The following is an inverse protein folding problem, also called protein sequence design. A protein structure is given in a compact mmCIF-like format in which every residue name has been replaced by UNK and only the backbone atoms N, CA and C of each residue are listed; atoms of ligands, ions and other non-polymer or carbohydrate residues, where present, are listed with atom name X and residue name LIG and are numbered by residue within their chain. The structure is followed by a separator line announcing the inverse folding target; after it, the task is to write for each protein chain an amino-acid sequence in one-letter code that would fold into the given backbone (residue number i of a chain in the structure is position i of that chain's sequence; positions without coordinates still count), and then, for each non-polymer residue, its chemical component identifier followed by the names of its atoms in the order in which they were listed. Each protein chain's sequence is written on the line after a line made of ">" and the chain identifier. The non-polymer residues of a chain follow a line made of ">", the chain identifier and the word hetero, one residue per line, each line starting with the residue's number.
data_IF_871845319378
#
_entry.id   IF_871845319378
#
_cell.length_a   1.000
_cell.length_b   1.000
_cell.length_c   1.000
_cell.angle_alpha   90.00
_cell.angle_beta   90.00
_cell.angle_gamma   90.00
#
_symmetry.space_group_name_H-M   'P 1'
#
loop_
_entity.id
_entity.type
_entity.pdbx_description
1 polymer ?
#
# COMPACT_ATOMS: atom_id res chain seq x y z
N UNK A 1 -14.58 35.01 -0.94
CA UNK A 1 -13.90 34.26 -0.22
C UNK A 1 -14.09 33.62 0.81
N UNK A 2 -14.95 32.69 0.96
CA UNK A 2 -15.24 32.17 2.46
C UNK A 2 -14.22 32.46 3.72
N UNK A 3 -14.83 32.99 4.61
CA UNK A 3 -13.81 32.52 5.91
C UNK A 3 -13.35 31.60 6.02
N UNK A 4 -11.76 31.57 6.37
CA UNK A 4 -11.01 30.39 7.11
C UNK A 4 -10.41 30.47 7.92
N UNK A 5 -11.83 30.42 8.35
CA UNK A 5 -12.13 30.04 10.44
C UNK A 5 -11.46 28.58 10.72
N UNK A 6 -12.30 27.91 9.71
CA UNK A 6 -12.03 25.93 9.90
C UNK A 6 -10.66 25.84 9.95
N UNK A 7 -9.72 26.76 9.53
CA UNK A 7 -7.98 25.99 9.55
C UNK A 7 -7.03 25.98 11.13
N UNK A 8 -7.62 26.26 11.66
CA UNK A 8 -7.52 26.46 12.90
C UNK A 8 -7.66 26.00 13.97
N UNK A 9 -8.79 25.82 14.32
CA UNK A 9 -9.95 25.49 14.97
C UNK A 9 -9.80 23.88 15.45
N UNK A 10 -8.35 23.52 16.03
CA UNK A 10 -8.34 22.62 17.03
C UNK A 10 -9.13 21.76 18.18
N UNK A 11 -10.21 22.93 18.12
CA UNK A 11 -11.43 22.40 19.55
C UNK A 11 -12.42 21.38 19.04
N UNK A 12 -12.54 21.38 17.43
CA UNK A 12 -12.98 20.11 16.52
C UNK A 12 -12.61 18.86 16.68
N UNK A 13 -13.05 18.21 15.47
CA UNK A 13 -12.99 16.70 15.84
C UNK A 13 -11.82 16.54 14.88
N UNK A 14 -10.91 16.02 15.78
CA UNK A 14 -9.53 15.43 15.38
C UNK A 14 -9.18 14.67 13.85
N UNK A 15 -10.25 14.73 13.25
CA UNK A 15 -10.24 14.06 11.62
C UNK A 15 -10.47 15.50 10.89
N UNK A 16 -10.81 16.93 11.44
CA UNK A 16 -11.22 17.37 10.01
C UNK A 16 -10.18 18.11 9.25
N UNK A 17 -9.04 18.29 9.48
CA UNK A 17 -8.06 18.53 8.36
C UNK A 17 -7.58 17.45 7.89
N UNK A 18 -7.70 16.14 8.34
CA UNK A 18 -6.99 15.05 7.34
C UNK A 18 -8.02 14.57 6.39
N UNK A 19 -9.63 14.63 6.72
CA UNK A 19 -10.98 14.61 5.62
C UNK A 19 -11.04 15.59 4.73
N UNK A 20 -10.42 16.95 5.40
CA UNK A 20 -10.28 18.01 4.18
C UNK A 20 -9.00 17.63 3.09
N UNK A 21 -7.75 17.20 3.64
CA UNK A 21 -6.54 17.00 3.19
C UNK A 21 -7.32 15.82 1.75
N UNK A 22 -7.98 14.55 2.44
CA UNK A 22 -8.20 13.48 1.83
C UNK A 22 -8.75 13.38 0.93
N UNK A 23 -10.63 14.17 0.95
CA UNK A 23 -11.63 14.36 0.18
C UNK A 23 -11.11 15.42 -1.23
N UNK A 24 -9.98 16.33 -0.82
CA UNK A 24 -9.49 17.07 -1.70
C UNK A 24 -8.37 16.22 -2.74
N UNK A 25 -7.90 15.75 -1.90
CA UNK A 25 -6.64 14.75 -2.77
C UNK A 25 -7.08 13.51 -3.12
N UNK A 26 -8.11 12.88 -3.61
CA UNK A 26 -8.51 12.06 -4.00
C UNK A 26 -9.02 12.57 -5.62
N UNK A 27 -8.63 11.64 -6.58
CA UNK A 27 -8.18 11.49 -7.75
C UNK A 27 -9.36 10.82 -8.63
N UNK A 28 -10.14 11.74 -9.40
CA UNK A 28 -11.22 11.37 -10.86
C UNK A 28 -10.50 11.00 -11.84
N UNK A 29 -11.48 9.91 -12.59
CA UNK A 29 -11.25 9.65 -13.98
C UNK A 29 -10.62 11.21 -14.67
N UNK A 30 -10.48 12.03 -14.79
CA UNK A 30 -10.02 13.61 -15.54
C UNK A 30 -8.73 14.00 -14.85
N UNK A 31 -8.13 13.47 -13.80
CA UNK A 31 -6.91 13.63 -13.09
C UNK A 31 -5.99 12.68 -12.78
N UNK A 32 -5.51 11.71 -13.91
CA UNK A 32 -4.42 10.99 -14.19
C UNK A 32 -3.36 11.09 -14.62
N UNK A 33 -2.29 10.52 -14.78
CA UNK A 33 -0.94 10.85 -15.45
C UNK A 33 -0.25 8.80 -15.13
N UNK A 34 -0.24 8.53 -16.43
CA UNK A 34 0.06 6.80 -16.97
C UNK A 34 1.71 7.43 -17.25
N UNK A 35 2.53 8.61 -17.69
CA UNK A 35 3.41 8.81 -18.25
C UNK A 35 4.13 9.02 -17.01
N UNK A 36 5.50 7.90 -17.81
CA UNK A 36 6.87 8.13 -16.91
C UNK A 36 7.51 8.88 -18.07
N UNK A 37 8.18 9.75 -17.02
CA UNK A 37 9.45 10.32 -17.80
C UNK A 37 10.47 10.29 -17.19
N UNK A 38 11.33 9.94 -17.95
CA UNK A 38 13.08 9.99 -17.31
C UNK A 38 13.05 11.23 -16.39
N UNK A 39 13.86 10.81 -15.17
CA UNK A 39 14.20 11.76 -14.63
C UNK A 39 15.39 12.31 -15.50
N UNK A 40 15.34 13.22 -16.23
CA UNK A 40 16.48 13.83 -16.74
C UNK A 40 17.10 15.15 -16.71
N UNK A 41 17.06 15.92 -15.69
CA UNK A 41 16.61 17.08 -15.14
C UNK A 41 17.83 16.76 -13.70
N UNK A 42 18.78 17.19 -13.64
CA UNK A 42 19.80 16.87 -12.65
C UNK A 42 19.26 18.00 -11.47
N UNK A 43 18.65 17.46 -10.45
CA UNK A 43 18.47 17.98 -9.19
C UNK A 43 19.51 18.95 -8.64
N UNK A 44 19.06 20.23 -8.65
CA UNK A 44 20.18 21.75 -8.21
C UNK A 44 20.47 21.33 -6.84
N UNK A 45 21.10 20.94 -6.44
CA UNK A 45 22.13 20.86 -5.14
C UNK A 45 22.83 22.15 -4.69
N UNK A 46 22.62 22.46 -3.22
CA UNK A 46 24.16 23.45 -2.84
C UNK A 46 24.94 22.65 -2.93
N UNK A 47 25.93 22.51 -3.58
CA UNK A 47 27.09 22.05 -3.32
C UNK A 47 28.13 22.76 -2.09
N UNK A 48 27.89 21.55 -1.38
CA UNK A 48 28.56 21.25 0.56
C UNK A 48 30.01 20.81 0.12
N UNK A 49 31.00 21.00 1.20
CA UNK A 49 32.20 20.60 1.51
C UNK A 49 31.21 19.04 2.05
N UNK A 50 31.82 18.14 1.65
CA UNK A 50 31.61 16.40 1.14
C UNK A 50 33.26 15.63 1.80
N UNK A 51 32.53 13.99 2.63
CA UNK A 51 33.46 13.23 2.59
C UNK A 51 33.22 12.22 1.22
N UNK A 52 34.04 12.16 0.59
CA UNK A 52 33.23 10.86 -0.35
C UNK A 52 33.39 9.57 0.36
N UNK A 53 32.48 9.09 0.16
CA UNK A 53 32.19 7.43 0.45
C UNK A 53 32.41 6.75 -0.51
N UNK A 54 32.77 5.06 -0.33
CA UNK A 54 33.30 4.62 -1.68
C UNK A 54 31.55 4.05 -1.91
N UNK A 55 31.96 3.15 -3.40
CA UNK A 55 30.95 2.30 -3.77
C UNK A 55 31.23 0.80 -3.52
N UNK A 56 30.79 0.03 -2.41
CA UNK A 56 30.62 -1.09 -2.42
C UNK A 56 29.89 -2.00 -2.87
N UNK A 57 30.32 -3.35 -3.18
CA UNK A 57 29.71 -3.89 -3.98
C UNK A 57 28.82 -4.92 -3.23
N UNK A 58 27.84 -5.46 -3.64
CA UNK A 58 26.71 -6.23 -2.73
C UNK A 58 27.02 -7.61 -2.43
N UNK A 59 27.70 -7.79 -1.10
CA UNK A 59 28.04 -9.38 -0.57
C UNK A 59 26.62 -10.17 -0.25
N UNK A 60 25.97 -9.41 0.73
CA UNK A 60 24.90 -10.52 1.34
C UNK A 60 23.83 -10.69 0.03
N UNK A 61 22.75 -11.80 0.50
CA UNK A 61 21.64 -12.04 -0.05
C UNK A 61 20.85 -10.64 -0.02
N UNK A 62 20.45 -10.23 0.62
CA UNK A 62 19.98 -9.01 1.20
C UNK A 62 20.18 -7.48 0.47
N UNK A 63 21.53 -6.99 0.48
CA UNK A 63 21.76 -6.35 -0.47
C UNK A 63 21.62 -6.66 -1.92
N UNK A 64 21.94 -7.91 -2.30
CA UNK A 64 21.83 -8.41 -4.04
C UNK A 64 20.34 -7.85 -4.48
N UNK A 65 19.71 -8.27 -3.15
CA UNK A 65 17.87 -8.30 -3.64
C UNK A 65 17.70 -7.01 -3.96
N UNK A 66 17.97 -5.27 -2.85
CA UNK A 66 17.84 -4.82 -2.90
C UNK A 66 18.63 -3.65 -4.51
N UNK A 67 19.59 -4.70 -4.46
CA UNK A 67 19.78 -3.76 -6.02
C UNK A 67 19.59 -4.46 -7.18
N UNK A 68 18.82 -5.72 -7.18
CA UNK A 68 18.48 -5.98 -8.21
C UNK A 68 16.37 -6.19 -7.85
N UNK A 69 16.05 -5.37 -7.24
CA UNK A 69 14.32 -4.84 -6.84
C UNK A 69 14.33 -4.15 -8.00
N UNK A 70 13.29 -4.02 -8.63
CA UNK A 70 12.76 -2.93 -10.26
C UNK A 70 11.56 -2.77 -9.95
N UNK A 71 10.51 -1.77 -10.20
CA UNK A 71 9.51 -1.56 -10.16
C UNK A 71 8.78 -2.34 -11.59
N UNK A 72 8.47 -3.33 -12.31
CA UNK A 72 7.72 -4.13 -13.45
C UNK A 72 6.67 -3.95 -13.59
N UNK A 73 6.21 -3.25 -14.99
CA UNK A 73 5.02 -2.71 -14.69
C UNK A 73 4.35 -4.16 -15.88
N UNK A 74 4.73 -5.31 -15.92
CA UNK A 74 4.71 -6.07 -17.11
C UNK A 74 4.60 -7.61 -15.98
N UNK A 75 3.39 -7.91 -16.14
CA UNK A 75 3.25 -9.37 -15.46
C UNK A 75 4.47 -10.85 -15.56
N UNK A 76 5.00 -11.28 -14.72
CA UNK A 76 5.90 -12.60 -14.52
C UNK A 76 5.76 -13.43 -15.48
N UNK A 77 4.55 -13.41 -15.57
CA UNK A 77 4.02 -15.28 -16.35
C UNK A 77 4.19 -16.19 -15.28
N UNK A 78 4.62 -15.73 -14.19
CA UNK A 78 4.84 -17.37 -13.38
C UNK A 78 3.56 -17.61 -12.57
N UNK A 79 3.05 -18.86 -12.71
CA UNK A 79 2.02 -19.41 -12.26
C UNK A 79 2.19 -18.78 -10.58
N UNK A 80 1.08 -18.46 -10.39
CA UNK A 80 0.35 -17.80 -8.77
C UNK A 80 -0.33 -19.05 -8.61
N UNK A 81 -0.13 -19.08 -7.15
CA UNK A 81 -1.18 -20.81 -6.24
C UNK A 81 -1.21 -20.01 -4.82
N UNK A 82 -1.14 -20.86 -3.86
CA UNK A 82 -1.87 -20.52 -2.76
C UNK A 82 -0.80 -20.37 -2.06
N UNK A 83 0.42 -21.35 -1.96
CA UNK A 83 1.36 -21.25 -1.26
C UNK A 83 2.24 -19.67 -1.40
N UNK A 84 2.39 -19.30 -2.67
CA UNK A 84 3.17 -17.99 -2.79
C UNK A 84 1.79 -16.55 -2.19
N UNK A 85 0.75 -16.63 -2.21
CA UNK A 85 -0.15 -16.34 -1.69
C UNK A 85 -0.05 -15.80 -0.26
N UNK A 86 -0.15 -17.01 0.15
CA UNK A 86 -0.06 -17.00 2.01
C UNK A 86 1.38 -16.83 2.44
N UNK A 87 2.10 -17.05 1.25
CA UNK A 87 3.66 -16.74 2.27
C UNK A 87 3.76 -14.82 1.91
N UNK A 88 3.37 -14.57 1.15
CA UNK A 88 3.39 -12.98 0.30
C UNK A 88 2.94 -12.44 1.47
N UNK A 89 1.29 -12.56 1.95
CA UNK A 89 0.50 -12.17 3.04
C UNK A 89 1.62 -12.36 4.49
N UNK A 90 1.68 -13.31 4.98
CA UNK A 90 2.62 -13.48 6.31
C UNK A 90 3.92 -12.90 5.87
N UNK A 91 4.56 -12.67 5.32
CA UNK A 91 6.02 -12.11 5.27
C UNK A 91 5.73 -10.67 4.99
N UNK A 92 5.17 -10.11 4.16
CA UNK A 92 4.83 -8.75 4.22
C UNK A 92 4.03 -7.95 4.59
N UNK A 93 2.63 -8.21 5.00
CA UNK A 93 1.62 -7.54 5.82
C UNK A 93 0.95 -8.89 6.41
N UNK A 94 1.99 -9.26 7.42
CA UNK A 94 1.45 -10.42 8.44
C UNK A 94 2.19 -10.25 9.78
N UNK A 95 1.21 -11.25 10.81
CA UNK A 95 2.67 -11.08 12.34
C UNK A 95 3.13 -12.41 11.93
N UNK A 96 4.96 -12.36 12.13
CA UNK A 96 5.86 -13.26 11.82
C UNK A 96 6.36 -13.77 13.28
N UNK A 97 5.72 -13.23 14.36
CA UNK A 97 6.24 -13.91 15.63
C UNK A 97 5.39 -13.47 16.69
N UNK A 98 5.75 -13.38 17.80
CA UNK A 98 5.17 -13.11 19.15
C UNK A 98 6.44 -12.84 20.48
N UNK A 99 6.37 -12.16 20.85
CA UNK A 99 6.89 -11.81 22.52
C UNK A 99 6.36 -12.74 23.47
N UNK A 100 7.29 -12.69 24.01
CA UNK A 100 7.40 -13.38 25.74
C UNK A 100 6.02 -13.13 26.13
N UNK A 101 5.45 -11.93 26.47
CA UNK A 101 4.07 -10.90 27.15
C UNK A 101 2.90 -11.25 26.33
N UNK A 102 2.94 -12.30 24.68
CA UNK A 102 2.25 -12.14 23.88
C UNK A 102 1.52 -10.67 23.16
N UNK A 103 2.79 -10.43 23.14
CA UNK A 103 2.30 -9.31 21.91
C UNK A 103 3.05 -9.95 20.28
N UNK A 104 2.27 -9.58 19.90
CA UNK A 104 2.38 -9.91 17.80
C UNK A 104 2.94 -9.10 17.43
N UNK A 105 4.01 -9.83 16.88
CA UNK A 105 5.33 -8.64 16.18
C UNK A 105 4.74 -8.56 14.59
N UNK A 106 4.54 -7.92 14.05
CA UNK A 106 4.40 -8.11 12.21
C UNK A 106 5.91 -7.49 11.57
N UNK A 107 5.59 -7.85 10.29
CA UNK A 107 6.90 -7.74 9.45
C UNK A 107 6.94 -6.33 9.15
N UNK A 108 6.47 -5.25 9.35
CA UNK A 108 6.31 -4.05 9.38
C UNK A 108 6.34 -3.33 10.51
N UNK A 109 6.58 -2.44 10.71
CA UNK A 109 6.49 -1.42 11.63
C UNK A 109 5.08 -0.06 11.52
N UNK A 110 4.30 0.13 12.73
CA UNK A 110 3.18 0.56 13.16
C UNK A 110 3.16 1.62 13.90
N UNK A 111 2.71 3.52 13.53
CA UNK A 111 3.04 3.89 14.62
C UNK A 111 1.91 3.58 16.02
N UNK A 112 2.87 3.34 17.31
CA UNK A 112 2.41 3.17 18.21
C UNK A 112 1.78 1.86 18.27
N UNK A 113 2.23 0.80 17.56
CA UNK A 113 1.81 -0.89 16.86
C UNK A 113 0.05 -0.69 16.84
N UNK A 114 -0.30 0.50 15.93
CA UNK A 114 -1.61 0.19 16.10
C UNK A 114 -2.50 -0.44 14.96
N UNK A 115 -1.72 -1.07 13.75
CA UNK A 115 -1.49 -1.40 12.49
C UNK A 115 -2.97 -1.34 12.13
N UNK A 116 -2.89 -0.09 11.72
CA UNK A 116 -4.76 0.66 11.31
C UNK A 116 -4.89 1.02 9.82
N UNK A 117 -3.89 0.08 9.48
CA UNK A 117 -4.24 -0.93 7.88
C UNK A 117 -4.84 -1.75 7.88
N UNK A 118 -5.97 -1.30 7.24
CA UNK A 118 -6.48 -3.01 6.49
C UNK A 118 -6.13 -3.00 4.89
N UNK A 119 -6.33 -4.64 4.69
CA UNK A 119 -5.44 -4.67 3.00
C UNK A 119 -6.75 -5.80 3.09
N UNK A 120 -7.42 -4.88 1.68
CA UNK A 120 -8.16 -6.39 0.47
C UNK A 120 -7.11 -6.22 -0.07
N UNK A 121 -7.94 -7.48 -0.95
CA UNK A 121 -7.10 -8.25 -1.69
C UNK A 121 -8.37 -8.73 -3.21
N UNK A 122 -7.91 -8.54 -4.02
CA UNK A 122 -8.47 -9.31 -5.84
C UNK A 122 -7.42 -10.32 -5.88
N UNK A 123 -7.34 -11.25 -6.54
CA UNK A 123 -6.78 -12.78 -6.55
C UNK A 123 -7.59 -13.26 -7.91
N UNK A 124 -7.13 -12.88 -9.10
CA UNK A 124 -7.87 -13.25 -10.20
C UNK A 124 -6.98 -14.79 -10.84
N UNK A 125 -8.20 -15.67 -9.98
CA UNK A 125 -7.58 -16.93 -10.38
C UNK A 125 -8.90 -17.74 -9.89
N UNK A 126 -9.26 -18.56 -11.11
CA UNK A 126 -10.45 -19.43 -11.09
C UNK A 126 -11.67 -19.99 -9.35
N UNK A 127 -10.60 -20.09 -8.09
CA UNK A 127 -11.40 -20.11 -7.46
C UNK A 127 -11.48 -19.35 -6.48
N UNK A 128 -11.55 -18.09 -6.66
CA UNK A 128 -11.50 -17.05 -5.68
C UNK A 128 -12.40 -15.37 -6.32
N UNK A 129 -13.48 -15.64 -5.88
CA UNK A 129 -14.66 -15.00 -6.81
C UNK A 129 -14.83 -14.08 -5.18
N UNK A 130 -14.09 -12.93 -4.40
CA UNK A 130 -14.45 -12.10 -3.98
C UNK A 130 -13.37 -11.14 -4.02
N UNK A 131 -13.69 -9.98 -3.16
CA UNK A 131 -12.78 -8.98 -2.69
C UNK A 131 -12.57 -9.99 -1.17
N UNK A 132 -11.31 -10.14 -1.15
CA UNK A 132 -10.84 -10.24 0.91
C UNK A 132 -10.30 -9.44 1.46
N UNK A 133 -11.17 -9.55 2.60
CA UNK A 133 -9.95 -9.02 3.54
C UNK A 133 -9.15 -9.68 4.45
N UNK A 134 -7.67 -9.33 4.43
CA UNK A 134 -6.47 -9.76 5.11
C UNK A 134 -6.75 -10.02 6.69
N UNK A 135 -6.80 -11.27 7.42
CA UNK A 135 -6.92 -11.03 8.99
C UNK A 135 -5.59 -11.90 9.56
N UNK A 136 -4.63 -10.88 9.76
CA UNK A 136 -3.33 -11.28 9.69
C UNK A 136 -3.37 -11.74 11.01
N UNK A 137 -4.58 -12.12 12.18
CA UNK A 137 -4.51 -13.16 13.20
C UNK A 137 -4.53 -14.35 12.67
N UNK A 138 -5.77 -14.88 12.37
CA UNK A 138 -5.91 -16.41 11.61
C UNK A 138 -5.25 -16.54 10.64
N UNK A 139 -4.09 -15.41 10.00
CA UNK A 139 -3.27 -15.87 8.70
C UNK A 139 -5.01 -16.05 7.87
N UNK A 140 -5.91 -15.60 7.59
CA UNK A 140 -6.94 -16.31 6.47
C UNK A 140 -7.41 -14.68 5.76
N UNK A 141 -8.11 -15.60 4.47
CA UNK A 141 -8.67 -14.41 3.64
C UNK A 141 -10.24 -14.82 3.87
N UNK A 142 -10.94 -13.42 4.60
CA UNK A 142 -12.36 -12.91 5.02
C UNK A 142 -12.83 -13.01 3.69
N UNK A 143 -13.91 -13.48 3.30
CA UNK A 143 -14.76 -13.36 2.01
C UNK A 143 -15.86 -11.61 2.32
N UNK A 144 -14.98 -10.69 1.67
CA UNK A 144 -15.97 -9.43 2.28
C UNK A 144 -16.96 -9.16 1.14
N UNK A 145 -16.73 -8.72 0.25
CA UNK A 145 -17.34 -8.81 -0.85
C UNK A 145 -17.73 -9.52 -1.89
N UNK A 146 -18.55 -10.33 -2.53
CA UNK A 146 -18.74 -11.22 -3.86
C UNK A 146 -18.45 -10.37 -5.17
N UNK A 147 -17.48 -10.51 -6.22
CA UNK A 147 -17.00 -10.42 -7.15
C UNK A 147 -15.96 -11.55 -8.18
N UNK A 148 -17.33 -11.42 -8.59
CA UNK A 148 -16.70 -13.19 -9.43
C UNK A 148 -16.37 -12.85 -10.79
N UNK A 149 -16.10 -11.61 -11.00
CA UNK A 149 -16.30 -11.11 -12.52
C UNK A 149 -14.70 -9.96 -12.39
N UNK A 150 -14.23 -10.22 -11.33
CA UNK A 150 -13.28 -8.68 -10.73
C UNK A 150 -13.37 -7.36 -11.12
N UNK A 151 -14.55 -7.01 -11.05
CA UNK A 151 -14.76 -5.53 -11.58
C UNK A 151 -13.74 -4.79 -10.51
N UNK A 152 -13.80 -5.11 -9.13
CA UNK A 152 -12.82 -3.84 -8.10
C UNK A 152 -11.42 -3.91 -9.18
N UNK A 153 -10.92 -4.57 -9.80
CA UNK A 153 -9.84 -4.45 -10.74
C UNK A 153 -9.78 -2.68 -11.49
N UNK A 154 -10.94 -2.15 -11.92
CA UNK A 154 -11.46 -0.90 -11.96
C UNK A 154 -11.11 0.07 -12.17
N UNK A 155 -10.66 -0.33 -10.41
CA UNK A 155 -10.13 0.96 -9.93
C UNK A 155 -8.61 1.36 -10.47
N UNK A 156 -8.23 0.23 -10.73
CA UNK A 156 -6.56 0.75 -11.29
C UNK A 156 -6.84 1.60 -12.95
N UNK A 157 -6.59 2.55 -12.73
CA UNK A 157 -6.41 3.17 -13.94
C UNK A 157 -5.80 2.79 -15.16
N UNK A 158 -4.49 2.19 -15.19
CA UNK A 158 -3.68 1.46 -15.94
C UNK A 158 -3.74 0.21 -15.92
N UNK A 159 -4.69 -0.02 -17.57
CA UNK A 159 -4.79 -1.24 -17.59
C UNK A 159 -3.70 -2.32 -18.06
N UNK A 160 -2.42 -1.71 -17.75
CA UNK A 160 -1.19 -2.87 -18.36
C UNK A 160 -1.29 -3.41 -16.36
N UNK A 161 -1.67 -2.50 -15.58
CA UNK A 161 -1.13 -2.90 -14.02
C UNK A 161 -2.92 -3.97 -13.73
N UNK A 162 -3.96 -3.49 -13.98
CA UNK A 162 -5.01 -3.87 -13.60
C UNK A 162 -5.12 -4.95 -14.19
N UNK A 163 -4.55 -5.95 -15.02
CA UNK A 163 -4.40 -7.26 -15.56
C UNK A 163 -3.40 -8.04 -14.24
N UNK A 164 -2.56 -7.70 -13.54
CA UNK A 164 -1.70 -8.37 -12.32
C UNK A 164 -2.90 -9.13 -11.56
N UNK A 165 -2.52 -10.39 -11.80
CA UNK A 165 -3.28 -11.35 -10.80
C UNK A 165 -3.71 -10.57 -9.19
N UNK A 166 -2.80 -10.24 -8.20
CA UNK A 166 -2.77 -9.84 -7.39
C UNK A 166 -3.20 -8.54 -7.43
N UNK A 167 -3.91 -8.20 -6.72
CA UNK A 167 -4.08 -6.70 -6.16
C UNK A 167 -4.11 -6.36 -4.58
N UNK A 168 -3.51 -5.47 -4.00
CA UNK A 168 -3.36 -5.26 -2.88
C UNK A 168 -4.01 -3.96 -2.34
N UNK A 169 -4.92 -3.31 -1.78
CA UNK A 169 -5.89 -2.36 -1.87
C UNK A 169 -5.27 -1.79 0.17
N UNK A 170 -4.60 -0.89 0.14
CA UNK A 170 -4.20 -0.54 1.33
C UNK A 170 -5.31 0.71 1.75
N UNK A 171 -6.10 0.29 2.48
CA UNK A 171 -7.18 1.05 2.94
C UNK A 171 -6.68 1.70 5.03
N UNK A 172 -7.04 2.33 5.34
CA UNK A 172 -7.20 2.98 6.58
C UNK A 172 -8.33 2.80 7.51
N UNK A 173 -8.02 2.35 8.58
CA UNK A 173 -9.29 2.37 9.33
C UNK A 173 -8.61 3.22 10.43
N UNK A 174 -9.34 4.40 10.37
CA UNK A 174 -8.53 5.67 11.10
C UNK A 174 -9.39 5.62 12.47
N UNK A 175 -10.77 4.72 12.77
CA UNK A 175 -11.07 4.57 13.80
C UNK A 175 -10.19 4.64 15.18
N UNK A 176 -9.32 3.46 14.40
CA UNK A 176 -8.07 2.77 14.92
C UNK A 176 -7.18 3.73 15.46
N UNK A 177 -6.88 4.28 15.23
CA UNK A 177 -5.61 5.86 15.21
C UNK A 177 -5.69 6.64 15.42
N UNK A 178 -7.11 7.63 15.01
CA UNK A 178 -6.92 8.96 15.17
C UNK A 178 -7.07 9.42 16.88
N UNK A 179 -7.65 8.57 17.06
CA UNK A 179 -7.70 8.66 19.04
C UNK A 179 -6.41 9.11 19.64
N UNK A 180 -5.59 8.27 19.09
CA UNK A 180 -4.36 8.21 19.51
C UNK A 180 -3.54 9.47 18.99
N UNK A 181 -3.64 9.78 17.99
CA UNK A 181 -2.66 10.71 17.02
C UNK A 181 -3.49 11.81 16.03
N UNK A 182 -4.55 11.98 16.22
CA UNK A 182 -5.24 12.78 15.35
C UNK A 182 -5.11 12.89 14.35
N UNK A 183 -4.84 14.06 14.17
CA UNK A 183 -4.70 14.26 12.51
C UNK A 183 -3.15 14.04 11.45
N UNK A 184 -2.26 14.10 12.60
CA UNK A 184 -0.73 13.14 12.39
C UNK A 184 -0.86 11.99 12.04
N UNK A 185 -1.91 10.99 12.20
CA UNK A 185 -2.54 9.60 12.22
C UNK A 185 -2.56 9.83 10.52
N UNK A 186 -3.09 10.61 9.46
CA UNK A 186 -2.47 10.20 7.87
C UNK A 186 -0.97 10.19 7.53
N UNK A 187 -0.31 11.09 8.14
CA UNK A 187 0.93 11.06 7.88
C UNK A 187 1.54 9.46 7.98
N UNK A 188 1.26 8.68 9.63
CA UNK A 188 1.93 8.05 10.08
C UNK A 188 1.03 6.82 8.97
N UNK A 189 0.48 6.49 8.70
CA UNK A 189 -0.53 5.70 7.72
C UNK A 189 0.66 5.78 6.63
N UNK A 190 0.59 6.64 5.80
CA UNK A 190 1.28 6.59 4.74
C UNK A 190 2.66 5.87 4.69
N UNK A 191 3.05 6.31 5.90
CA UNK A 191 4.36 5.50 6.11
C UNK A 191 4.75 3.93 6.51
N UNK A 192 3.46 3.71 7.44
CA UNK A 192 2.94 2.03 7.53
C UNK A 192 2.85 1.43 6.30
N UNK A 193 1.84 2.04 5.37
CA UNK A 193 2.06 1.38 3.98
C UNK A 193 2.72 1.60 3.04
N UNK A 194 3.73 2.75 3.09
CA UNK A 194 5.00 2.38 2.39
C UNK A 194 6.02 1.39 2.96
N UNK A 195 6.33 1.03 3.96
CA UNK A 195 6.65 -0.01 4.61
C UNK A 195 6.06 -1.05 3.82
N UNK A 196 5.01 -1.71 4.36
CA UNK A 196 4.05 -3.16 3.53
C UNK A 196 4.30 -3.18 2.34
N UNK A 197 4.10 -1.71 1.74
CA UNK A 197 4.79 -1.84 0.10
C UNK A 197 5.71 -2.40 -0.50
N UNK A 198 6.94 -1.73 0.47
CA UNK A 198 8.03 -2.24 0.21
C UNK A 198 8.53 -3.82 0.48
N UNK A 199 7.66 -4.16 1.77
CA UNK A 199 8.18 -5.64 2.11
C UNK A 199 7.15 -6.43 0.67
N UNK A 200 6.52 -6.09 0.43
CA UNK A 200 5.91 -7.02 -0.98
C UNK A 200 6.36 -7.27 -2.44
N UNK A 201 7.15 -5.13 -2.45
CA UNK A 201 8.42 -5.55 -3.73
C UNK A 201 9.47 -6.54 -3.37
N UNK A 202 10.02 -6.62 -2.18
CA UNK A 202 10.96 -7.54 -1.91
C UNK A 202 11.14 -8.87 -1.94
N UNK A 203 9.50 -9.07 -1.38
CA UNK A 203 9.15 -10.53 -1.39
C UNK A 203 9.07 -11.00 -3.06
N UNK A 204 8.66 -10.10 -3.83
CA UNK A 204 7.95 -10.25 -5.03
C UNK A 204 9.12 -10.83 -5.59
N UNK A 205 10.14 -9.93 -5.69
CA UNK A 205 11.35 -9.99 -5.96
C UNK A 205 12.36 -10.85 -6.21
N UNK A 206 12.61 -11.27 -4.53
CA UNK A 206 12.95 -12.68 -4.43
C UNK A 206 12.42 -13.76 -4.40
N UNK A 207 10.96 -14.14 -4.81
CA UNK A 207 10.33 -15.30 -5.66
C UNK A 207 10.20 -14.86 -7.10
N UNK A 208 10.64 -14.06 -7.64
CA UNK A 208 10.72 -13.76 -9.15
C UNK A 208 9.55 -13.90 -9.32
N UNK A 209 8.75 -13.01 -8.57
CA UNK A 209 7.60 -12.22 -9.49
C UNK A 209 7.37 -10.60 -9.49
N UNK A 210 7.14 -9.94 -10.35
CA UNK A 210 6.71 -8.35 -10.37
C UNK A 210 5.45 -7.69 -9.83
N UNK A 211 6.57 -6.69 -9.18
CA UNK A 211 5.45 -5.46 -8.37
C UNK A 211 5.37 -4.50 -8.91
N UNK A 212 4.33 -3.80 -9.00
CA UNK A 212 4.06 -2.07 -9.04
C UNK A 212 3.67 -1.43 -7.93
N UNK A 213 3.99 -0.56 -7.19
CA UNK A 213 3.51 0.26 -6.75
C UNK A 213 2.39 1.25 -7.30
N UNK A 214 1.29 1.54 -7.10
CA UNK A 214 0.06 2.58 -7.89
C UNK A 214 0.03 3.73 -7.18
N UNK A 215 -0.44 4.23 -7.59
CA UNK A 215 -0.79 6.34 -6.28
C UNK A 215 -1.85 6.92 -6.82
N UNK A 216 -2.50 5.94 -8.74
CA UNK A 216 -3.18 6.52 -9.65
C UNK A 216 -4.38 5.58 -9.06
N UNK A 217 -5.30 5.59 -8.56
CA UNK A 217 -6.78 4.67 -8.55
C UNK A 217 -7.75 5.84 -8.55
N UNK A 218 -9.03 4.74 -8.61
CA UNK A 218 -10.22 5.69 -8.40
C UNK A 218 -10.57 5.30 -7.12
N UNK A 219 -10.71 5.90 -6.36
CA UNK A 219 -10.85 5.78 -4.92
C UNK A 219 -12.18 6.25 -4.55
N UNK A 220 -13.42 7.00 -5.51
CA UNK A 220 -14.77 7.33 -5.31
C UNK A 220 -15.52 5.56 -6.02
N UNK A 221 -14.67 4.55 -6.32
CA UNK A 221 -15.19 3.66 -7.07
C UNK A 221 -15.24 2.57 -5.96
N UNK A 222 -13.86 3.33 -5.40
CA UNK A 222 -13.72 2.05 -3.97
C UNK A 222 -14.27 1.95 -3.17
N UNK A 223 -14.91 3.34 -2.31
CA UNK A 223 -15.66 3.55 -1.70
C UNK A 223 -17.27 3.13 -1.63
N UNK A 224 -17.23 3.40 -3.34
CA UNK A 224 -18.59 2.62 -3.76
C UNK A 224 -19.15 0.92 -3.49
N UNK A 225 -17.69 0.42 -4.09
CA UNK A 225 -17.85 -1.07 -3.49
C UNK A 225 -17.26 -1.80 -2.09
N UNK A 226 -16.48 -1.02 -1.38
CA UNK A 226 -16.03 -1.37 -0.11
C UNK A 226 -16.60 -0.55 1.05
N UNK A 227 -16.84 0.15 0.78
CA UNK A 227 -17.63 1.34 2.04
C UNK A 227 -16.94 2.34 2.50
N UNK A 228 -17.61 3.77 2.92
CA UNK A 228 -17.23 5.03 3.10
C UNK A 228 -16.55 5.00 4.08
N UNK A 229 -16.13 3.51 5.48
CA UNK A 229 -15.25 3.93 6.17
C UNK A 229 -13.96 3.38 5.85
N UNK A 230 -13.76 3.20 4.98
CA UNK A 230 -12.72 2.92 4.60
C UNK A 230 -11.63 3.78 3.56
N UNK A 231 -10.85 5.06 3.84
CA UNK A 231 -10.14 5.58 2.78
C UNK A 231 -9.01 4.94 1.89
N UNK A 232 -8.85 4.68 1.28
CA UNK A 232 -8.23 4.48 0.42
C UNK A 232 -6.58 4.67 -0.29
N UNK A 233 -5.27 4.52 0.51
CA UNK A 233 -4.31 5.37 0.13
C UNK A 233 -3.08 4.57 -0.86
N UNK A 234 -2.98 3.32 -0.99
CA UNK A 234 -2.50 2.93 -1.79
C UNK A 234 -2.76 1.37 -2.39
N UNK A 235 -2.37 1.21 -3.17
CA UNK A 235 -2.51 -0.13 -4.55
C UNK A 235 -0.88 -0.44 -4.52
N UNK A 236 -1.05 -2.17 -4.70
CA UNK A 236 0.20 -2.78 -5.06
C UNK A 236 -0.10 -3.59 -5.75
N UNK A 237 0.02 -4.16 -6.84
CA UNK A 237 -0.22 -5.45 -7.88
C UNK A 237 1.43 -6.39 -7.59
N UNK A 238 1.00 -7.59 -7.95
CA UNK A 238 2.01 -8.36 -7.88
C UNK A 238 1.61 -9.49 -9.01
N UNK A 239 2.58 -10.06 -9.74
CA UNK A 239 2.19 -11.18 -10.30
C UNK A 239 3.43 -11.42 -11.49
#
# INVERSE_FOLDING_TARGET
>A
MKSNDLLWDLTGSRSTLRKLYHNNAMMSEHYHSNRIKPVTDPREWEILDAIPMEEPEAETNFEKLLMSRRTIREVSGKKVDNNFISRLLKFSVGITGSTEKGYQLFSYPSPGATYATTVFLSINLEKYNYVYRYNAYDHSLEKYLEDPDHHIAEIIYDKKLAVFPIKLFFASDYQLIEKMYGEIAYRLLCLEMGHMAQNISLYSQERGYHSACIGGYNELRFKEMIGEQYDLHYVVVVG
#
